data_IF_460253579211
#
_entry.id   IF_460253579211
#
_cell.length_a   1.000
_cell.length_b   1.000
_cell.length_c   1.000
_cell.angle_alpha   90.00
_cell.angle_beta   90.00
_cell.angle_gamma   90.00
#
_symmetry.space_group_name_H-M   'P 1'
#
loop_
_entity.id
_entity.type
_entity.pdbx_description
1 polymer ?
#
# COMPACT_ATOMS: atom_id res chain seq x y z
N UNK A 1 -12.27 -2.55 -48.03
CA UNK A 1 -12.12 -3.09 -47.07
C UNK A 1 -11.32 -4.00 -46.33
N UNK A 2 -10.68 -3.49 -44.58
CA UNK A 2 -9.50 -4.20 -44.06
C UNK A 2 -10.10 -5.13 -43.54
N UNK A 3 -10.53 -6.65 -44.29
CA UNK A 3 -10.76 -7.53 -43.47
C UNK A 3 -10.36 -8.53 -44.71
N UNK A 4 -9.43 -9.78 -44.19
CA UNK A 4 -9.14 -10.91 -44.57
C UNK A 4 -9.71 -11.98 -43.38
N UNK A 5 -10.68 -12.90 -44.77
CA UNK A 5 -11.29 -13.98 -44.23
C UNK A 5 -12.25 -13.58 -43.36
N UNK A 6 -12.39 -13.90 -41.97
CA UNK A 6 -13.44 -13.48 -40.96
C UNK A 6 -12.90 -12.24 -39.89
N UNK A 7 -11.29 -12.26 -40.64
CA UNK A 7 -10.63 -11.03 -39.33
C UNK A 7 -10.16 -9.93 -40.12
N UNK A 8 -10.44 -8.97 -39.05
CA UNK A 8 -10.04 -7.24 -39.28
C UNK A 8 -8.66 -7.15 -39.17
N UNK A 9 -8.18 -6.88 -40.50
CA UNK A 9 -6.50 -6.24 -40.08
C UNK A 9 -6.38 -4.79 -39.23
N UNK A 10 -5.43 -5.18 -39.12
CA UNK A 10 -5.36 -3.63 -37.96
C UNK A 10 -4.77 -2.54 -38.98
N UNK A 11 -5.26 -1.29 -39.27
CA UNK A 11 -4.86 -0.09 -40.06
C UNK A 11 -3.34 0.62 -39.25
N UNK A 12 -2.77 0.89 -40.00
CA UNK A 12 -1.50 1.79 -39.81
C UNK A 12 -1.70 2.65 -38.79
N UNK A 13 -2.57 3.44 -38.42
CA UNK A 13 -2.98 4.28 -37.32
C UNK A 13 -3.38 3.76 -36.12
N UNK A 14 -4.28 2.77 -36.25
CA UNK A 14 -4.17 1.76 -34.95
C UNK A 14 -3.02 0.93 -34.32
N UNK A 15 -2.50 0.79 -35.10
CA UNK A 15 -0.59 0.28 -35.01
C UNK A 15 0.33 1.40 -34.45
N UNK A 16 -0.20 2.40 -34.99
CA UNK A 16 0.76 3.83 -34.44
C UNK A 16 0.18 3.86 -32.82
N UNK A 17 -1.00 4.10 -33.12
CA UNK A 17 -1.77 4.54 -31.05
C UNK A 17 -1.71 3.24 -30.40
N UNK A 18 -1.71 1.82 -30.79
CA UNK A 18 -0.43 1.11 -29.70
C UNK A 18 0.20 1.30 -29.49
N UNK A 19 1.14 1.82 -30.31
CA UNK A 19 2.74 2.05 -29.88
C UNK A 19 2.78 3.08 -29.35
N UNK A 20 2.24 4.03 -29.16
CA UNK A 20 2.41 5.51 -28.07
C UNK A 20 1.76 4.72 -27.13
N UNK A 21 0.46 3.83 -27.20
CA UNK A 21 -0.08 3.82 -25.82
C UNK A 21 0.87 3.25 -24.75
N UNK A 22 1.47 2.44 -25.62
CA UNK A 22 3.10 0.78 -25.01
C UNK A 22 4.00 1.97 -24.33
N UNK A 23 4.46 3.01 -25.08
CA UNK A 23 5.40 3.76 -24.64
C UNK A 23 4.98 4.59 -23.34
N UNK A 24 3.65 5.48 -23.55
CA UNK A 24 3.06 6.12 -21.98
C UNK A 24 2.76 4.78 -21.02
N UNK A 25 2.02 3.98 -20.91
CA UNK A 25 2.60 3.20 -20.30
C UNK A 25 3.95 2.34 -19.64
N UNK A 26 4.48 2.33 -20.27
CA UNK A 26 5.81 2.21 -19.74
C UNK A 26 6.89 3.47 -18.91
N UNK A 27 6.11 4.76 -19.66
CA UNK A 27 6.75 5.56 -18.62
C UNK A 27 6.47 5.62 -17.36
N UNK A 28 5.01 5.52 -17.50
CA UNK A 28 4.64 5.98 -16.11
C UNK A 28 4.51 4.09 -14.82
N UNK A 29 5.04 3.54 -15.43
CA UNK A 29 5.24 2.11 -15.00
C UNK A 29 6.70 2.82 -14.11
N UNK A 30 7.74 3.36 -15.08
CA UNK A 30 8.86 3.50 -14.85
C UNK A 30 8.52 4.79 -13.29
N UNK A 31 8.21 5.33 -13.45
CA UNK A 31 7.80 6.76 -12.76
C UNK A 31 7.46 5.95 -11.57
N UNK A 32 6.01 5.35 -11.41
CA UNK A 32 5.89 4.72 -10.06
C UNK A 32 7.20 3.72 -9.36
N UNK A 33 7.63 2.72 -10.10
CA UNK A 33 8.63 2.09 -9.55
C UNK A 33 9.79 2.87 -9.40
N UNK A 34 10.50 4.28 -9.76
CA UNK A 34 11.24 5.29 -9.40
C UNK A 34 10.92 5.96 -8.32
N UNK A 35 9.75 6.15 -7.78
CA UNK A 35 8.81 6.79 -6.26
C UNK A 35 9.20 5.79 -5.57
N UNK A 36 8.37 4.42 -5.73
CA UNK A 36 8.60 3.25 -4.79
C UNK A 36 10.70 3.45 -4.42
N UNK A 37 10.97 3.31 -5.39
CA UNK A 37 12.58 3.51 -5.02
C UNK A 37 12.87 4.35 -3.80
N UNK A 38 12.52 5.43 -4.42
CA UNK A 38 13.16 7.15 -3.73
C UNK A 38 12.63 7.17 -2.38
N UNK A 39 10.77 6.13 -2.02
CA UNK A 39 10.52 6.62 -1.26
C UNK A 39 11.21 5.45 0.40
N UNK A 40 10.86 4.12 -0.63
CA UNK A 40 11.43 2.91 0.23
C UNK A 40 12.64 2.71 0.94
N UNK A 41 14.30 3.72 0.26
CA UNK A 41 15.15 4.40 0.49
C UNK A 41 15.05 5.40 1.81
N UNK A 42 13.90 6.28 1.36
CA UNK A 42 14.32 7.45 2.75
C UNK A 42 13.85 7.05 3.61
N UNK A 43 12.77 5.75 3.81
CA UNK A 43 12.17 5.36 4.82
C UNK A 43 13.68 4.85 5.78
N UNK A 44 13.87 3.62 5.16
CA UNK A 44 15.55 3.19 5.86
C UNK A 44 16.44 4.01 5.96
N UNK A 45 16.60 5.19 5.11
CA UNK A 45 17.96 6.22 5.33
C UNK A 45 17.59 6.62 6.50
N UNK A 46 16.69 6.86 7.20
CA UNK A 46 16.31 7.45 8.14
C UNK A 46 16.66 6.13 9.59
N UNK A 47 17.47 5.13 9.22
CA UNK A 47 17.41 3.95 10.42
C UNK A 47 16.32 3.84 11.73
N UNK A 48 15.40 3.98 11.13
CA UNK A 48 14.56 3.25 12.08
C UNK A 48 14.94 1.83 12.82
N UNK A 49 14.71 1.73 14.24
CA UNK A 49 14.58 0.37 14.75
C UNK A 49 14.24 -0.70 14.38
N UNK A 50 13.17 -0.39 13.48
CA UNK A 50 12.20 -1.44 13.23
C UNK A 50 11.11 -0.65 12.30
N UNK A 51 10.46 -1.38 11.88
CA UNK A 51 10.04 -0.73 10.34
C UNK A 51 8.64 -1.72 10.67
N UNK A 52 7.57 -1.61 10.55
CA UNK A 52 6.37 -2.40 10.74
C UNK A 52 4.91 -2.02 9.58
N UNK A 53 4.52 -3.15 8.40
CA UNK A 53 3.68 -3.05 7.37
C UNK A 53 2.59 -3.72 8.06
N UNK A 54 0.80 -3.20 7.02
CA UNK A 54 -0.09 -4.00 7.68
C UNK A 54 -0.07 -5.14 6.36
N UNK A 55 -0.55 -6.27 6.68
CA UNK A 55 -0.81 -7.10 5.41
C UNK A 55 -1.84 -7.01 5.22
N UNK A 56 -2.23 -6.24 4.36
CA UNK A 56 -3.61 -6.13 3.08
C UNK A 56 -3.76 -7.05 2.37
N UNK A 57 -5.15 -7.55 2.23
CA UNK A 57 -5.55 -8.40 1.36
C UNK A 57 -5.36 -7.92 0.09
N UNK A 58 -4.81 -7.45 -0.50
CA UNK A 58 -4.28 -6.60 -2.12
C UNK A 58 -5.19 -7.76 -3.28
N UNK A 59 -5.01 -9.34 -2.85
CA UNK A 59 -6.21 -9.70 -3.54
C UNK A 59 -7.28 -9.19 -3.66
N UNK A 60 -7.37 -9.24 -2.18
CA UNK A 60 -9.27 -9.15 -2.07
C UNK A 60 -9.77 -7.70 -2.60
N UNK A 61 -9.01 -6.85 -2.38
CA UNK A 61 -8.90 -5.37 -2.91
C UNK A 61 -9.07 -5.63 -4.52
N UNK A 62 -8.20 -5.78 -5.26
CA UNK A 62 -8.16 -5.91 -6.60
C UNK A 62 -9.62 -6.65 -7.20
N UNK A 63 -10.70 -7.52 -6.47
CA UNK A 63 -11.86 -7.77 -6.79
C UNK A 63 -13.40 -6.67 -7.21
N UNK A 64 -12.90 -5.34 -6.27
CA UNK A 64 -13.60 -4.43 -6.13
C UNK A 64 -13.62 -3.40 -7.58
N UNK A 65 -14.52 -3.78 -8.69
CA UNK A 65 -14.29 -3.16 -9.58
C UNK A 65 -14.41 -1.56 -9.64
N UNK A 66 -14.86 -0.80 -8.54
CA UNK A 66 -14.39 0.52 -8.31
C UNK A 66 -13.27 1.10 -7.52
N UNK A 67 -12.33 0.27 -7.06
CA UNK A 67 -11.25 0.49 -6.75
C UNK A 67 -9.85 -0.06 -7.48
N UNK A 68 -10.11 -1.38 -7.75
CA UNK A 68 -9.16 -2.27 -8.85
C UNK A 68 -7.73 -1.57 -9.40
N UNK A 69 -8.91 -0.47 -10.43
CA UNK A 69 -7.06 0.21 -10.76
C UNK A 69 -6.29 1.40 -9.77
N UNK A 70 -7.52 2.27 -8.92
CA UNK A 70 -7.06 2.25 -7.92
C UNK A 70 -5.65 2.05 -7.04
N UNK A 71 -6.03 0.69 -6.63
CA UNK A 71 -4.84 -0.02 -6.37
C UNK A 71 -3.90 -0.18 -7.16
N UNK A 72 -4.30 -1.05 -8.45
CA UNK A 72 -3.35 -1.37 -9.20
C UNK A 72 -2.11 -0.34 -9.06
N UNK A 73 -2.51 1.00 -9.09
CA UNK A 73 -1.64 1.93 -9.52
C UNK A 73 -0.63 2.36 -8.60
N UNK A 74 -0.93 1.63 -7.49
CA UNK A 74 -0.79 2.34 -6.12
C UNK A 74 0.72 0.97 -5.88
N UNK A 75 0.88 -0.23 -6.28
CA UNK A 75 1.81 -1.10 -6.39
C UNK A 75 2.27 -1.83 -4.98
N UNK A 76 1.26 -1.86 -4.75
CA UNK A 76 1.54 -2.53 -2.89
C UNK A 76 2.42 -3.35 -2.99
N UNK A 77 2.17 -4.58 -3.69
CA UNK A 77 3.81 -5.41 -3.88
C UNK A 77 4.77 -5.29 -4.03
N UNK A 78 5.31 -4.33 -4.53
CA UNK A 78 6.25 -4.20 -4.85
C UNK A 78 6.71 -2.92 -4.29
N UNK A 79 5.95 -2.13 -3.59
CA UNK A 79 6.32 -1.51 -2.47
C UNK A 79 6.97 -2.38 -0.94
N UNK A 80 5.93 -3.23 -0.99
CA UNK A 80 6.34 -4.46 0.41
C UNK A 80 7.50 -5.04 0.11
N UNK A 81 7.82 -5.55 -1.28
CA UNK A 81 8.89 -6.08 -1.93
C UNK A 81 10.21 -5.62 -1.36
N UNK A 82 10.20 -4.21 -1.61
CA UNK A 82 11.08 -3.00 -1.64
C UNK A 82 11.66 -2.80 -0.20
N UNK A 83 10.70 -2.28 0.71
CA UNK A 83 10.95 -2.15 1.42
C UNK A 83 11.54 -3.19 2.58
N UNK A 84 11.15 -4.24 2.22
CA UNK A 84 11.39 -5.75 3.39
C UNK A 84 13.10 -6.07 2.85
N UNK A 85 13.60 -5.87 1.49
CA UNK A 85 14.59 -6.57 1.05
C UNK A 85 15.53 -5.03 1.76
N UNK A 86 15.58 -3.77 1.71
CA UNK A 86 16.24 -2.62 1.86
C UNK A 86 16.19 -2.69 3.08
N UNK A 87 15.19 -3.14 4.19
CA UNK A 87 15.47 -3.20 5.65
C UNK A 87 16.28 -4.40 5.96
N UNK A 88 16.13 -5.59 5.39
CA UNK A 88 17.42 -6.30 6.01
C UNK A 88 18.73 -6.24 5.33
N UNK A 89 18.94 -5.05 4.24
CA UNK A 89 19.96 -5.32 3.74
C UNK A 89 20.71 -3.84 4.67
N UNK A 90 20.15 -3.11 5.63
CA UNK A 90 20.45 -2.28 6.84
C UNK A 90 20.27 -2.57 8.25
N UNK A 91 19.72 -4.23 8.39
CA UNK A 91 19.98 -4.43 9.79
C UNK A 91 18.29 -4.20 10.54
N UNK A 92 17.57 -2.99 9.75
CA UNK A 92 16.18 -3.17 10.20
C UNK A 92 15.00 -4.08 10.39
N UNK A 93 14.63 -4.21 11.58
CA UNK A 93 13.81 -5.38 11.37
C UNK A 93 12.93 -5.21 10.65
N UNK A 94 12.19 -5.90 9.79
CA UNK A 94 10.70 -5.82 9.30
C UNK A 94 9.92 -6.51 10.08
N UNK A 95 8.49 -6.04 10.14
CA UNK A 95 7.49 -6.44 10.90
C UNK A 95 6.25 -6.70 9.91
N UNK A 96 5.32 -7.58 9.63
CA UNK A 96 3.81 -7.19 9.23
C UNK A 96 3.15 -7.46 10.31
N UNK A 97 2.53 -6.62 10.54
CA UNK A 97 1.34 -6.51 10.99
C UNK A 97 0.27 -7.79 10.57
N UNK A 98 -0.79 -8.81 11.94
CA UNK A 98 -1.35 -9.84 11.46
C UNK A 98 -2.52 -8.89 10.51
N UNK A 99 -2.97 -9.45 9.67
CA UNK A 99 -4.23 -8.70 8.60
C UNK A 99 -5.22 -8.41 9.56
N UNK A 100 -6.21 -9.33 10.82
CA UNK A 100 -6.80 -9.25 11.69
C UNK A 100 -6.72 -8.18 12.78
N UNK A 101 -5.38 -7.29 12.59
CA UNK A 101 -4.96 -6.21 13.87
C UNK A 101 -5.87 -4.89 13.12
N UNK A 102 -6.56 -4.49 14.44
CA UNK A 102 -7.87 -3.37 14.01
C UNK A 102 -6.99 -2.04 14.61
N UNK A 103 -5.48 -1.78 13.77
CA UNK A 103 -4.77 -0.64 13.83
C UNK A 103 -5.60 0.60 13.64
N UNK A 104 -6.64 1.14 12.91
CA UNK A 104 -6.85 1.80 12.55
C UNK A 104 -8.51 2.08 13.36
N UNK A 105 -9.20 0.80 13.69
CA UNK A 105 -10.19 0.68 14.89
C UNK A 105 -9.68 1.31 16.38
N UNK A 106 -8.46 0.96 16.77
CA UNK A 106 -8.45 0.49 18.07
C UNK A 106 -8.03 2.39 18.59
N UNK A 107 -8.37 2.66 19.84
CA UNK A 107 -7.73 4.13 20.25
C UNK A 107 -6.90 3.56 20.82
N UNK A 108 -5.86 4.47 20.59
CA UNK A 108 -4.26 4.58 21.23
C UNK A 108 -4.34 4.97 22.76
N UNK A 109 -5.33 5.68 22.51
CA UNK A 109 -5.04 6.50 24.51
C UNK A 109 -5.90 5.60 25.11
N UNK A 110 -6.88 4.94 24.95
CA UNK A 110 -7.88 4.10 26.30
C UNK A 110 -8.06 2.63 25.60
N UNK A 111 -7.80 2.14 24.48
CA UNK A 111 -7.61 0.76 23.83
C UNK A 111 -9.00 0.20 23.17
N UNK A 112 -10.25 1.19 23.67
CA UNK A 112 -11.64 0.62 23.12
C UNK A 112 -11.18 0.76 21.22
N UNK A 113 -12.10 -0.69 20.90
CA UNK A 113 -12.25 -0.30 19.61
C UNK A 113 -13.47 0.15 19.02
N UNK A 114 -13.37 0.79 18.07
CA UNK A 114 -14.28 1.66 17.26
C UNK A 114 -14.91 0.67 16.06
N UNK A 115 -16.06 -0.23 16.15
CA UNK A 115 -16.50 -1.19 15.70
C UNK A 115 -17.11 -0.41 14.26
N UNK A 116 -17.67 1.05 14.51
CA UNK A 116 -18.53 1.17 13.07
C UNK A 116 -18.04 2.61 12.35
N UNK A 117 -16.42 2.24 12.46
CA UNK A 117 -15.86 3.33 11.20
C UNK A 117 -15.54 3.04 10.24
N UNK A 118 -16.04 3.93 9.21
CA UNK A 118 -15.99 3.64 7.28
C UNK A 118 -14.70 3.69 6.76
N UNK A 119 -14.42 3.74 6.05
CA UNK A 119 -13.26 3.57 5.06
C UNK A 119 -13.17 5.25 4.51
N UNK A 120 -14.79 6.19 4.68
CA UNK A 120 -14.51 7.51 4.34
C UNK A 120 -14.16 8.30 5.76
N UNK A 121 -13.91 7.86 6.65
CA UNK A 121 -13.78 8.16 7.76
C UNK A 121 -12.37 8.64 8.05
N UNK A 122 -12.01 9.87 7.94
CA UNK A 122 -10.57 10.18 8.01
C UNK A 122 -10.38 10.89 8.92
N UNK A 123 -11.35 11.19 10.26
CA UNK A 123 -10.26 11.53 11.53
C UNK A 123 -11.23 10.56 12.37
N UNK A 124 -10.66 9.94 13.31
CA UNK A 124 -11.20 9.08 14.50
C UNK A 124 -10.85 9.78 15.74
N UNK A 125 -12.49 9.92 16.18
CA UNK A 125 -13.07 10.06 16.92
C UNK A 125 -13.03 9.37 18.18
N UNK A 126 -12.96 9.41 19.38
CA UNK A 126 -13.30 8.24 20.64
C UNK A 126 -13.88 9.29 21.68
N UNK A 127 -14.72 8.43 22.80
CA UNK A 127 -15.58 9.16 23.56
C UNK A 127 -14.81 9.35 24.66
N UNK A 128 -13.02 8.63 25.03
CA UNK A 128 -12.14 9.25 25.81
C UNK A 128 -11.79 10.62 25.70
N UNK A 129 -12.12 11.18 24.53
CA UNK A 129 -11.51 13.02 24.01
C UNK A 129 -10.85 12.54 23.05
N UNK A 130 -10.16 11.36 22.58
CA UNK A 130 -8.73 11.24 21.59
C UNK A 130 -9.34 11.49 20.07
N UNK A 131 -9.30 12.52 19.41
CA UNK A 131 -9.81 12.77 18.15
C UNK A 131 -8.49 13.09 17.50
N UNK A 132 -8.13 12.49 16.19
CA UNK A 132 -6.74 12.93 15.28
C UNK A 132 -7.58 12.07 13.92
N UNK A 133 -6.58 12.22 13.35
CA UNK A 133 -6.53 11.82 11.80
C UNK A 133 -6.04 9.72 11.82
N UNK A 134 -7.16 9.52 10.83
CA UNK A 134 -7.65 7.73 11.11
C UNK A 134 -5.84 6.77 10.30
N UNK A 135 -5.30 7.45 9.69
CA UNK A 135 -4.42 6.73 9.54
C UNK A 135 -2.73 7.10 10.42
N UNK A 136 -2.63 8.68 11.16
CA UNK A 136 -2.19 8.46 11.90
C UNK A 136 -2.50 7.79 13.25
N UNK A 137 -3.66 7.78 13.66
CA UNK A 137 -4.06 6.58 14.85
C UNK A 137 -3.71 5.05 14.59
N UNK A 138 -4.07 5.06 13.37
CA UNK A 138 -3.30 3.39 12.97
C UNK A 138 -2.00 3.30 12.76
N UNK A 139 -1.03 4.31 12.25
CA UNK A 139 0.55 3.95 12.84
C UNK A 139 0.91 3.91 14.10
N UNK A 140 0.62 4.85 15.16
CA UNK A 140 0.61 4.79 16.31
C UNK A 140 0.31 3.38 16.73
N UNK A 141 -0.78 2.71 16.57
CA UNK A 141 -1.05 1.02 17.15
C UNK A 141 -0.09 -0.23 16.46
N UNK A 142 0.34 0.36 15.21
CA UNK A 142 0.99 -0.45 14.57
C UNK A 142 2.51 -0.38 15.21
N UNK A 143 3.15 0.99 15.51
CA UNK A 143 4.43 0.94 16.36
C UNK A 143 4.45 0.36 17.35
N UNK A 144 2.83 0.22 18.19
CA UNK A 144 2.66 -0.59 19.46
C UNK A 144 2.76 -1.88 19.69
N UNK A 145 2.47 -2.52 17.89
CA UNK A 145 1.96 -3.70 17.84
C UNK A 145 3.48 -4.11 17.63
N UNK A 146 4.36 -3.48 16.66
CA UNK A 146 5.75 -4.07 16.47
C UNK A 146 6.65 -3.74 18.09
N UNK A 147 6.66 -2.79 18.56
CA UNK A 147 7.15 -3.04 20.06
C UNK A 147 6.57 -4.69 21.25
N UNK A 148 5.88 -4.70 21.21
CA UNK A 148 4.74 -5.69 21.70
C UNK A 148 5.90 -7.46 20.90
N UNK A 149 6.13 -7.00 19.95
CA UNK A 149 6.57 -8.37 18.86
C UNK A 149 7.72 -8.28 19.48
N UNK A 150 8.77 -7.51 19.39
CA UNK A 150 10.13 -7.30 19.59
C UNK A 150 10.02 -7.49 21.12
N UNK A 151 9.66 -7.37 22.34
CA UNK A 151 9.35 -7.70 24.13
C UNK A 151 9.12 -8.68 23.82
N UNK A 152 8.07 -9.60 22.94
CA UNK A 152 8.13 -11.26 22.93
C UNK A 152 9.30 -11.82 22.86
N UNK A 153 9.93 -11.44 22.14
CA UNK A 153 11.30 -12.49 21.89
C UNK A 153 12.55 -12.30 22.73
N UNK A 154 12.22 -11.73 23.86
CA UNK A 154 13.06 -11.60 25.44
C UNK A 154 12.27 -12.06 25.94
#
# INVERSE_FOLDING_TARGET
MNKEGSRYKKTRSIIKSEKQLLKDSRRITNIRHNYIHQITSEIVNRKPMFIVLEDLNVKGMMKNKHLAESVQQQCFHEFRRQIEYKSNWNNIRFILADRWFPSSKLCSCCGKLKKDLKLSDRTFECGCGNIVDRDYQASINLKKYGENVLESVF
#
